data_IF_495438965443
#
_entry.id   IF_495438965443
#
_cell.length_a   1.000
_cell.length_b   1.000
_cell.length_c   1.000
_cell.angle_alpha   90.00
_cell.angle_beta   90.00
_cell.angle_gamma   90.00
#
_symmetry.space_group_name_H-M   'P 1'
#
loop_
_entity.id
_entity.type
_entity.pdbx_description
1 polymer ?
#
# COMPACT_ATOMS: atom_id res chain seq x y z
N UNK A 1 -8.61 13.99 4.61
CA UNK A 1 -9.63 13.06 5.01
C UNK A 1 -9.07 11.68 5.03
N UNK A 2 -8.33 11.32 5.88
CA UNK A 2 -8.16 9.66 5.94
C UNK A 2 -9.44 8.82 6.21
N UNK A 3 -9.63 8.24 4.96
CA UNK A 3 -10.27 7.11 5.08
C UNK A 3 -9.79 5.91 5.64
N UNK A 4 -10.08 5.92 6.88
CA UNK A 4 -9.05 4.42 7.18
C UNK A 4 -9.82 3.34 7.52
N UNK A 5 -11.27 3.43 6.45
CA UNK A 5 -12.00 2.54 6.27
C UNK A 5 -12.94 3.06 5.25
N UNK A 6 -12.55 2.19 3.85
CA UNK A 6 -13.84 2.32 2.98
C UNK A 6 -14.53 1.43 2.96
N UNK A 7 -15.61 1.45 2.82
CA UNK A 7 -16.80 0.74 2.73
C UNK A 7 -17.89 0.80 1.45
N UNK A 8 -17.61 -0.03 0.29
CA UNK A 8 -17.85 0.09 -0.74
C UNK A 8 -19.33 0.50 -0.62
N UNK A 9 -20.50 0.48 -0.02
CA UNK A 9 -21.95 0.29 0.82
C UNK A 9 -22.29 1.66 0.61
N UNK A 10 -21.09 3.06 1.08
CA UNK A 10 -21.21 4.56 1.39
C UNK A 10 -20.40 4.85 -0.18
N UNK A 11 -19.56 4.39 -0.62
CA UNK A 11 -18.96 4.62 -2.49
C UNK A 11 -20.27 4.35 -3.13
N UNK A 12 -20.83 3.80 -3.29
CA UNK A 12 -21.54 4.08 -4.55
C UNK A 12 -22.61 5.24 -4.00
N UNK A 13 -22.52 6.41 -5.50
CA UNK A 13 -23.25 7.26 -5.78
C UNK A 13 -22.50 8.26 -5.01
N UNK A 14 -21.67 8.77 -4.09
CA UNK A 14 -21.08 9.38 -3.44
C UNK A 14 -19.62 9.62 -4.29
N UNK A 15 -18.84 9.30 -4.93
CA UNK A 15 -17.72 9.01 -5.72
C UNK A 15 -17.28 10.17 -6.30
N UNK A 16 -16.83 11.28 -5.24
CA UNK A 16 -16.29 12.72 -5.23
C UNK A 16 -14.42 12.13 -5.39
N UNK A 17 -14.31 11.21 -4.51
CA UNK A 17 -12.88 11.11 -4.63
C UNK A 17 -12.60 9.55 -4.97
N UNK A 18 -12.90 8.65 -5.37
CA UNK A 18 -12.56 7.70 -6.34
C UNK A 18 -13.87 6.91 -7.03
N UNK A 19 -12.91 6.05 -8.03
CA UNK A 19 -14.00 5.17 -9.01
C UNK A 19 -14.17 4.11 -8.70
N UNK A 20 -15.02 3.20 -8.78
CA UNK A 20 -15.37 2.12 -9.11
C UNK A 20 -16.78 1.76 -10.03
N UNK A 21 -16.73 0.53 -10.72
CA UNK A 21 -17.54 0.16 -11.68
C UNK A 21 -19.20 0.30 -10.98
N UNK A 22 -20.14 0.69 -11.56
CA UNK A 22 -21.33 0.99 -11.45
C UNK A 22 -22.10 -0.23 -11.02
N UNK A 23 -21.95 -1.36 -11.27
CA UNK A 23 -22.44 -2.87 -11.23
C UNK A 23 -21.67 -3.53 -10.49
N UNK A 24 -20.60 -2.93 -9.35
CA UNK A 24 -19.33 -3.60 -8.77
C UNK A 24 -20.13 -3.93 -7.49
N UNK A 25 -21.16 -3.47 -6.24
CA UNK A 25 -21.97 -3.83 -5.69
C UNK A 25 -22.55 -5.47 -6.10
N UNK A 26 -23.54 -4.92 -7.48
CA UNK A 26 -24.00 -6.25 -7.76
C UNK A 26 -23.31 -7.28 -8.39
N UNK A 27 -22.46 -7.43 -9.13
CA UNK A 27 -21.28 -8.32 -9.30
C UNK A 27 -20.55 -8.99 -7.70
N UNK A 28 -20.63 -8.26 -6.76
CA UNK A 28 -20.27 -9.03 -5.44
C UNK A 28 -21.44 -9.63 -5.08
N UNK A 29 -22.58 -9.08 -4.84
CA UNK A 29 -23.19 -9.71 -4.40
C UNK A 29 -24.34 -11.04 -4.96
N UNK A 30 -24.45 -11.16 -5.84
CA UNK A 30 -24.68 -11.98 -7.20
C UNK A 30 -23.65 -13.05 -7.39
N UNK A 31 -22.38 -12.91 -6.95
CA UNK A 31 -21.51 -14.10 -6.96
C UNK A 31 -21.03 -14.35 -5.44
N UNK A 32 -21.63 -13.73 -4.49
CA UNK A 32 -20.85 -14.27 -2.76
C UNK A 32 -19.91 -14.13 -2.98
N UNK A 33 -19.66 -13.14 -3.08
CA UNK A 33 -18.14 -12.99 -3.10
C UNK A 33 -17.35 -11.96 -1.67
N UNK A 34 -18.85 -11.64 -0.89
CA UNK A 34 -18.24 -10.71 0.29
C UNK A 34 -18.15 -12.07 1.22
N UNK A 35 -16.69 -11.97 1.57
CA UNK A 35 -16.44 -12.24 2.66
C UNK A 35 -16.38 -12.19 3.96
N UNK A 36 -16.69 -10.46 3.76
CA UNK A 36 -16.28 -9.54 5.33
C UNK A 36 -16.91 -9.44 6.25
N UNK A 37 -16.50 -9.81 7.52
CA UNK A 37 -16.89 -10.55 8.56
C UNK A 37 -17.42 -9.34 9.21
N UNK A 38 -17.30 -7.90 9.26
CA UNK A 38 -18.13 -6.54 9.76
C UNK A 38 -19.57 -5.95 8.98
N UNK A 39 -19.71 -6.99 7.79
CA UNK A 39 -21.29 -6.20 7.46
C UNK A 39 -21.17 -5.34 6.18
N UNK A 40 -19.94 -4.96 6.31
CA UNK A 40 -19.37 -3.56 4.53
C UNK A 40 -19.52 -4.55 3.67
N UNK A 41 -19.28 -3.54 2.52
CA UNK A 41 -18.83 -4.41 1.07
C UNK A 41 -17.15 -3.76 1.32
N UNK A 42 -16.02 -4.21 1.98
CA UNK A 42 -15.16 -4.03 1.87
C UNK A 42 -14.28 -5.02 0.61
N UNK A 43 -13.57 -3.81 -0.51
CA UNK A 43 -13.15 -4.86 -1.61
C UNK A 43 -12.36 -5.02 -0.98
N UNK A 44 -11.35 -5.11 0.02
CA UNK A 44 -9.96 -6.01 0.59
C UNK A 44 -10.58 -6.98 1.12
N UNK A 45 -11.10 -7.36 1.93
CA UNK A 45 -11.77 -8.35 1.98
C UNK A 45 -12.81 -9.01 1.47
N UNK A 46 -13.28 -8.69 0.30
CA UNK A 46 -13.93 -9.59 -0.54
C UNK A 46 -13.32 -9.80 -1.58
N UNK A 47 -11.81 -9.21 -2.53
CA UNK A 47 -11.16 -9.82 -3.24
C UNK A 47 -9.43 -9.97 -2.80
N UNK A 48 -9.07 -9.63 -1.69
CA UNK A 48 -7.67 -9.89 -0.78
C UNK A 48 -7.60 -11.45 -0.53
N UNK A 49 -6.49 -11.89 -0.41
CA UNK A 49 -6.52 -13.02 0.09
C UNK A 49 -6.51 -13.12 1.65
N UNK A 50 -6.58 -14.24 2.43
CA UNK A 50 -6.48 -13.99 4.16
C UNK A 50 -5.92 -15.37 4.75
N UNK A 51 -4.72 -15.52 4.10
CA UNK A 51 -3.65 -16.20 4.08
C UNK A 51 -2.52 -16.01 4.68
N UNK A 52 -2.30 -16.83 6.16
CA UNK A 52 -1.01 -16.44 6.65
C UNK A 52 0.25 -15.53 6.05
N UNK A 53 0.60 -16.22 4.61
CA UNK A 53 1.57 -16.02 3.72
C UNK A 53 1.59 -14.46 3.28
N UNK A 54 0.16 -13.76 3.44
CA UNK A 54 -0.23 -12.20 3.48
C UNK A 54 0.95 -11.54 4.51
N UNK A 55 0.84 -12.65 6.04
CA UNK A 55 2.00 -11.56 6.70
C UNK A 55 3.28 -11.42 6.36
N UNK A 56 3.77 -12.18 5.65
CA UNK A 56 4.88 -12.60 4.81
C UNK A 56 5.14 -11.29 3.76
N UNK A 57 4.41 -11.71 2.69
CA UNK A 57 4.70 -11.35 1.50
C UNK A 57 3.77 -9.86 0.63
N UNK A 58 2.34 -9.62 1.64
CA UNK A 58 1.95 -8.49 1.17
C UNK A 58 2.03 -7.17 2.08
N UNK A 59 1.31 -7.72 3.63
CA UNK A 59 1.30 -6.63 4.65
C UNK A 59 1.94 -6.11 5.18
N UNK A 60 3.51 -6.37 5.18
CA UNK A 60 4.30 -5.77 5.49
C UNK A 60 5.18 -4.81 4.17
N UNK A 61 4.50 -5.03 3.12
CA UNK A 61 4.87 -3.65 2.35
C UNK A 61 4.13 -2.42 2.42
N UNK A 62 3.04 -2.97 2.51
CA UNK A 62 1.74 -1.87 2.69
C UNK A 62 1.95 -1.23 4.23
N UNK A 63 2.22 -1.83 5.25
CA UNK A 63 2.65 -1.02 6.23
C UNK A 63 4.01 -0.57 6.20
N UNK A 64 5.40 -0.50 5.67
CA UNK A 64 6.13 0.17 5.38
C UNK A 64 5.82 1.42 4.04
N UNK A 65 5.28 1.11 3.08
CA UNK A 65 4.68 2.48 2.31
C UNK A 65 3.96 3.57 3.11
N UNK A 66 2.68 2.91 3.87
CA UNK A 66 2.18 3.78 5.08
C UNK A 66 2.97 4.56 5.77
N UNK A 67 4.36 3.77 6.71
CA UNK A 67 4.90 4.04 7.77
C UNK A 67 6.32 5.56 6.90
N UNK A 68 6.05 5.41 5.41
CA UNK A 68 6.87 5.80 4.97
C UNK A 68 6.77 7.52 4.46
N UNK A 69 5.42 7.47 3.97
CA UNK A 69 4.57 8.61 3.60
C UNK A 69 4.16 9.70 4.97
N UNK A 70 3.60 8.70 6.44
CA UNK A 70 3.24 8.95 6.87
C UNK A 70 3.70 8.68 8.76
N UNK A 71 5.11 9.62 8.84
CA UNK A 71 5.84 8.99 9.28
C UNK A 71 5.52 9.17 10.88
N UNK A 72 4.83 10.70 11.44
CA UNK A 72 3.96 11.59 12.30
C UNK A 72 2.69 10.97 12.58
N UNK A 73 2.10 10.72 11.66
CA UNK A 73 0.48 10.24 11.82
C UNK A 73 -0.02 9.84 12.26
N UNK A 74 1.01 8.61 12.79
CA UNK A 74 0.35 7.19 13.81
C UNK A 74 2.24 6.94 14.41
N UNK A 75 1.88 6.52 15.15
CA UNK A 75 3.14 5.66 15.70
C UNK A 75 3.80 4.65 15.41
N UNK A 76 4.55 4.27 14.70
CA UNK A 76 4.92 3.14 13.79
C UNK A 76 5.91 1.84 14.50
N UNK A 77 6.47 2.19 15.43
CA UNK A 77 7.50 1.70 15.99
C UNK A 77 7.27 1.27 17.77
N UNK A 78 7.83 0.06 18.13
CA UNK A 78 7.95 0.28 19.86
C UNK A 78 6.26 -0.43 20.12
N UNK A 79 6.12 -0.26 21.25
CA UNK A 79 5.31 -1.24 21.93
C UNK A 79 4.01 -0.51 22.01
N UNK A 80 3.71 0.68 21.55
CA UNK A 80 2.76 2.06 21.26
C UNK A 80 2.37 1.91 19.77
N UNK A 81 3.25 1.09 19.02
CA UNK A 81 2.76 1.04 17.52
C UNK A 81 1.24 1.04 16.94
N UNK A 82 0.83 2.18 16.23
CA UNK A 82 -0.35 1.61 16.16
C UNK A 82 -1.25 0.59 14.94
N UNK A 83 -0.07 0.31 14.28
CA UNK A 83 0.18 -0.60 13.55
C UNK A 83 1.39 -1.42 13.41
N UNK A 84 1.76 -3.24 12.98
CA UNK A 84 2.82 -3.25 13.16
C UNK A 84 2.92 -3.84 11.58
N UNK A 85 4.51 -4.63 11.41
CA UNK A 85 3.83 -5.22 9.65
C UNK A 85 2.82 -6.55 9.50
N UNK A 86 2.38 -7.02 10.06
CA UNK A 86 1.59 -7.46 10.26
C UNK A 86 0.23 -7.77 10.75
N UNK A 87 -0.33 -6.36 10.65
CA UNK A 87 -1.64 -6.19 11.18
C UNK A 87 -2.37 -5.56 9.88
N UNK A 88 -3.29 -6.71 10.56
CA UNK A 88 -4.93 -6.84 9.32
C UNK A 88 -5.73 -5.56 8.95
N UNK A 89 -5.46 -4.82 10.32
CA UNK A 89 -6.60 -4.05 10.54
C UNK A 89 -6.09 -2.54 9.56
N UNK A 90 -4.70 -2.69 8.76
CA UNK A 90 -4.11 -1.46 8.27
C UNK A 90 -4.92 -0.68 7.10
N UNK A 91 -4.70 0.97 7.37
CA UNK A 91 -5.83 1.42 6.53
C UNK A 91 -5.83 0.98 5.57
N UNK A 92 -7.16 1.27 4.52
CA UNK A 92 -6.94 1.09 3.32
C UNK A 92 -5.87 2.24 2.12
N UNK A 93 -6.62 3.48 2.68
CA UNK A 93 -5.76 4.43 2.18
C UNK A 93 -5.61 5.39 3.23
N UNK A 94 -4.09 6.39 3.22
CA UNK A 94 -3.91 7.44 3.77
C UNK A 94 -3.50 8.76 3.35
N UNK A 95 -3.73 9.82 3.48
CA UNK A 95 -3.57 11.18 3.22
C UNK A 95 -2.04 11.56 3.41
N UNK A 96 -1.05 11.40 2.53
CA UNK A 96 0.89 11.62 2.94
C UNK A 96 0.42 12.79 3.33
N UNK A 97 1.32 13.10 4.53
CA UNK A 97 2.25 14.24 5.26
C UNK A 97 2.67 15.36 4.35
N UNK A 98 3.00 14.97 3.19
CA UNK A 98 3.91 15.66 2.30
C UNK A 98 3.02 15.59 0.72
N UNK A 99 3.60 16.81 -0.38
CA UNK A 99 3.23 15.73 -1.60
C UNK A 99 4.43 14.85 -1.72
N UNK A 100 4.14 13.88 -2.45
CA UNK A 100 4.65 13.08 -3.42
C UNK A 100 5.93 13.60 -4.47
N UNK A 101 7.08 12.70 -4.92
CA UNK A 101 7.69 13.10 -5.63
C UNK A 101 8.28 11.84 -6.14
N UNK A 102 8.49 12.06 -7.42
CA UNK A 102 8.67 11.12 -8.20
C UNK A 102 10.60 10.13 -7.68
N UNK A 103 11.10 10.64 -6.57
CA UNK A 103 11.90 10.50 -5.64
C UNK A 103 11.29 9.35 -4.80
N UNK A 104 10.41 9.79 -4.28
CA UNK A 104 9.32 9.23 -3.07
C UNK A 104 8.84 8.02 -3.43
N UNK A 105 8.66 8.27 -4.81
CA UNK A 105 7.93 7.03 -5.71
C UNK A 105 8.92 5.59 -5.38
N UNK A 106 10.07 6.26 -6.53
CA UNK A 106 11.34 5.52 -6.38
C UNK A 106 11.82 4.87 -5.39
N UNK A 107 12.03 5.44 -4.56
CA UNK A 107 12.47 5.07 -2.95
C UNK A 107 11.79 4.06 -2.85
N UNK A 108 10.05 4.24 -2.10
CA UNK A 108 9.14 2.98 -1.91
C UNK A 108 9.43 2.12 -2.72
N UNK A 109 9.16 1.87 -4.10
CA UNK A 109 8.91 0.76 -4.45
C UNK A 109 10.40 -0.41 -4.85
N UNK A 110 11.57 0.62 -4.77
CA UNK A 110 12.53 0.14 -4.24
C UNK A 110 13.29 -0.64 -2.81
N UNK A 111 12.27 0.05 -2.18
CA UNK A 111 12.79 -0.34 -0.98
C UNK A 111 12.73 -2.17 -0.28
N UNK A 112 13.59 -1.83 0.74
CA UNK A 112 13.86 -3.46 1.46
C UNK A 112 13.71 -2.89 2.89
N UNK A 113 12.74 -2.38 3.35
CA UNK A 113 12.47 -2.24 4.82
C UNK A 113 13.93 -1.19 5.51
N UNK A 114 14.37 -0.69 4.38
CA UNK A 114 15.62 0.07 5.16
C UNK A 114 15.31 0.85 6.36
N UNK A 115 16.15 1.12 7.40
CA UNK A 115 15.93 1.80 8.99
C UNK A 115 14.81 1.26 9.49
N UNK A 116 14.72 0.32 9.31
CA UNK A 116 13.97 -0.99 10.37
C UNK A 116 14.76 -2.38 10.69
N UNK A 117 14.12 -2.98 12.33
CA UNK A 117 14.93 -4.42 12.12
C UNK A 117 14.23 -5.22 11.02
N UNK A 118 13.83 -5.14 10.05
CA UNK A 118 13.45 -6.22 9.37
C UNK A 118 14.43 -6.17 7.75
N UNK A 119 15.06 -5.08 7.60
CA UNK A 119 16.22 -5.02 6.35
C UNK A 119 16.91 -5.96 6.24
N UNK A 120 17.33 -7.18 5.11
CA UNK A 120 17.10 -8.13 4.69
C UNK A 120 19.16 -7.89 4.60
N UNK A 121 19.84 -6.12 4.36
CA UNK A 121 20.88 -5.68 4.20
C UNK A 121 21.64 -5.14 5.21
N UNK A 122 20.97 -5.24 6.80
CA UNK A 122 21.30 -4.57 7.85
C UNK A 122 21.95 -5.58 8.58
N UNK A 123 23.51 -5.55 8.46
CA UNK A 123 24.41 -6.54 8.93
C UNK A 123 24.52 -6.76 10.77
N UNK A 124 23.40 -5.86 11.32
CA UNK A 124 23.75 -4.74 12.53
C UNK A 124 22.51 -5.33 13.27
N UNK A 125 21.37 -5.36 12.56
CA UNK A 125 19.77 -6.21 12.71
C UNK A 125 20.13 -7.57 13.28
N UNK A 126 19.02 -7.85 14.59
CA UNK A 126 19.13 -9.03 14.64
C UNK A 126 18.68 -10.08 13.64
N UNK A 127 19.74 -11.28 13.61
CA UNK A 127 19.40 -12.00 12.39
C UNK A 127 17.67 -12.84 12.71
N UNK A 128 17.01 -13.06 13.66
CA UNK A 128 15.74 -13.45 13.65
C UNK A 128 15.05 -12.32 12.81
N UNK A 129 14.92 -11.11 12.95
CA UNK A 129 14.06 -10.11 12.14
C UNK A 129 14.44 -9.80 10.91
N UNK A 130 15.94 -9.80 10.59
CA UNK A 130 16.13 -9.66 9.43
C UNK A 130 15.64 -11.00 8.76
N UNK A 131 14.99 -10.32 7.73
CA UNK A 131 15.24 -10.00 6.42
C UNK A 131 13.92 -11.33 6.42
N UNK A 132 12.72 -10.55 7.76
CA UNK A 132 11.88 -12.08 7.90
C UNK A 132 10.41 -11.63 6.70
N UNK A 133 10.44 -10.79 6.50
CA UNK A 133 9.61 -9.86 5.19
C UNK A 133 10.50 -9.94 3.85
N UNK A 134 9.33 -10.19 2.85
CA UNK A 134 9.47 -10.19 1.67
C UNK A 134 10.06 -8.99 1.27
N UNK A 135 10.50 -8.07 0.73
CA UNK A 135 11.03 -6.86 0.27
C UNK A 135 10.27 -5.81 -0.67
N UNK A 136 9.87 -5.01 -0.82
CA UNK A 136 9.44 -4.28 -1.78
C UNK A 136 9.62 -4.46 -2.97
N UNK A 137 11.12 -3.88 -3.36
CA UNK A 137 12.33 -3.96 -4.23
C UNK A 137 13.34 -5.35 -3.82
N UNK A 138 12.84 -6.14 -4.47
CA UNK A 138 13.43 -7.48 -4.87
C UNK A 138 14.51 -7.45 -5.71
N UNK A 139 15.66 -7.94 -5.94
CA UNK A 139 16.60 -8.79 -6.46
C UNK A 139 16.56 -9.18 -8.06
N UNK A 140 14.99 -9.90 -7.87
CA UNK A 140 14.08 -10.29 -8.76
C UNK A 140 12.80 -9.69 -9.48
N UNK A 141 12.92 -8.39 -9.82
CA UNK A 141 12.14 -7.25 -10.25
C UNK A 141 12.98 -7.18 -11.35
N UNK A 142 12.67 -7.43 -12.55
CA UNK A 142 12.88 -7.31 -13.84
C UNK A 142 13.04 -5.34 -14.70
N UNK A 143 12.03 -5.22 -14.07
CA UNK A 143 11.91 -3.65 -13.92
C UNK A 143 10.57 -2.81 -13.46
N UNK A 144 11.02 -1.65 -12.77
CA UNK A 144 10.01 -0.72 -12.28
C UNK A 144 9.66 0.24 -13.47
N UNK A 145 8.66 1.01 -13.21
CA UNK A 145 7.91 1.75 -14.64
C UNK A 145 7.35 3.01 -13.62
N UNK A 146 7.54 4.16 -13.19
CA UNK A 146 6.44 5.20 -13.18
C UNK A 146 6.07 6.11 -14.04
N UNK A 147 4.85 5.98 -14.50
CA UNK A 147 3.81 7.23 -15.09
C UNK A 147 3.77 8.19 -14.16
N UNK A 148 4.13 9.77 -14.99
CA UNK A 148 3.71 11.05 -13.76
C UNK A 148 2.88 11.67 -15.35
N UNK A 149 1.90 12.58 -14.73
CA UNK A 149 1.45 13.33 -15.52
C UNK A 149 1.62 14.60 -14.59
N UNK A 150 2.35 15.59 -15.48
CA UNK A 150 2.12 17.03 -15.43
C UNK A 150 1.76 18.43 -15.94
N UNK A 151 0.44 18.35 -15.98
CA UNK A 151 -0.54 19.13 -16.43
C UNK A 151 -0.30 20.84 -16.71
N UNK A 152 0.93 21.18 -15.29
CA UNK A 152 1.47 22.44 -15.62
C UNK A 152 2.26 22.74 -16.79
N UNK A 153 2.71 22.02 -17.38
CA UNK A 153 3.86 21.64 -19.09
C UNK A 153 3.07 21.86 -20.34
N UNK A 154 3.90 22.69 -21.53
CA UNK A 154 3.16 22.29 -22.49
C UNK A 154 2.75 20.36 -22.72
N UNK A 155 1.51 20.47 -23.54
CA UNK A 155 0.80 19.01 -23.70
C UNK A 155 1.69 17.95 -24.60
N UNK A 156 3.80 18.28 -25.15
CA UNK A 156 4.02 17.35 -25.89
C UNK A 156 4.90 17.05 -24.60
N UNK A 157 5.27 17.22 -23.88
CA UNK A 157 5.93 17.06 -21.70
C UNK A 157 5.27 16.59 -20.53
N UNK A 158 3.51 16.56 -20.78
CA UNK A 158 2.73 16.46 -20.01
C UNK A 158 3.00 14.90 -19.14
N UNK A 159 3.11 14.05 -20.24
CA UNK A 159 3.34 12.41 -19.62
C UNK A 159 4.62 12.20 -20.15
N UNK A 160 5.51 11.65 -18.94
CA UNK A 160 6.74 11.17 -18.63
C UNK A 160 6.38 9.80 -18.03
N UNK A 161 7.05 8.82 -18.88
CA UNK A 161 7.63 7.71 -18.16
C UNK A 161 8.76 7.73 -17.95
N UNK A 162 9.08 6.82 -16.27
CA UNK A 162 10.70 6.76 -15.94
C UNK A 162 10.66 4.99 -15.55
N UNK A 163 11.87 4.78 -16.46
CA UNK A 163 11.69 3.19 -16.69
C UNK A 163 13.19 3.05 -16.29
N UNK A 164 12.95 1.97 -14.97
CA UNK A 164 14.32 1.26 -14.49
C UNK A 164 14.40 -0.10 -14.90
N UNK A 165 15.69 -0.59 -14.87
CA UNK A 165 15.78 -2.09 -15.47
C UNK A 165 16.71 -2.12 -14.19
N UNK A 166 16.68 -3.29 -13.66
CA UNK A 166 17.61 -4.57 -12.83
C UNK A 166 18.44 -5.15 -13.46
#
# INVERSE_FOLDING_TARGET
LGLDQFDLADAFGKQKEYMCSSDQREFIERNHLNLSLSGGLNPRDTFGSHEDADHVYNTPRAWFMLRYFNPRTKVWDGPAAAYTPRSDDLPWCMVPEKKITPEDVKYALSAHYQGTPFDPYDTHADPLLRGAYRAIGINRNDFMALLQLRPQVPEAYCAVEWLAFA
#
